data_IF_979245537785
#
_entry.id   IF_979245537785
#
_cell.length_a   1.000
_cell.length_b   1.000
_cell.length_c   1.000
_cell.angle_alpha   90.00
_cell.angle_beta   90.00
_cell.angle_gamma   90.00
#
_symmetry.space_group_name_H-M   'P 1'
#
loop_
_entity.id
_entity.type
_entity.pdbx_description
1 polymer ?
#
# COMPACT_ATOMS: atom_id res chain seq x y z
N UNK A 1 -17.70 29.89 1.78
CA UNK A 1 -18.72 28.78 2.05
C UNK A 1 -18.25 28.13 0.66
N UNK A 2 -17.48 27.13 1.29
CA UNK A 2 -17.31 26.28 0.12
C UNK A 2 -18.39 25.44 -0.39
N UNK A 3 -18.56 25.49 -1.76
CA UNK A 3 -19.39 24.39 -2.33
C UNK A 3 -18.71 23.05 -2.20
N UNK A 4 -20.21 22.18 -1.71
CA UNK A 4 -19.96 20.76 -1.58
C UNK A 4 -19.61 20.27 -3.19
N UNK A 5 -18.26 19.57 -3.29
CA UNK A 5 -18.22 18.55 -4.52
C UNK A 5 -19.56 18.05 -5.01
N UNK A 6 -19.83 18.06 -6.53
CA UNK A 6 -20.33 17.20 -6.80
C UNK A 6 -20.16 15.46 -6.67
N UNK A 7 -21.51 14.88 -6.33
CA UNK A 7 -20.90 13.33 -5.94
C UNK A 7 -20.60 12.66 -7.77
N UNK A 8 -20.19 12.34 -8.24
CA UNK A 8 -20.23 11.57 -9.93
C UNK A 8 -21.28 10.44 -9.58
N UNK A 9 -22.07 10.05 -10.17
CA UNK A 9 -23.20 8.79 -10.16
C UNK A 9 -22.13 7.51 -10.26
N UNK A 10 -21.61 6.93 -9.62
CA UNK A 10 -21.57 5.99 -9.74
C UNK A 10 -20.16 5.70 -8.57
N UNK A 11 -19.58 6.99 -7.84
CA UNK A 11 -18.39 7.06 -6.59
C UNK A 11 -19.05 5.80 -5.45
N UNK A 12 -18.50 5.06 -5.21
CA UNK A 12 -19.05 4.51 -4.09
C UNK A 12 -18.44 5.82 -2.41
N UNK A 13 -19.94 6.06 -1.59
CA UNK A 13 -20.05 6.75 -0.45
C UNK A 13 -18.46 6.85 0.15
N UNK A 14 -17.76 7.65 0.23
CA UNK A 14 -16.70 7.63 1.03
C UNK A 14 -16.71 7.29 2.59
N UNK A 15 -15.96 6.19 2.83
CA UNK A 15 -16.45 5.71 4.39
C UNK A 15 -15.71 6.87 5.19
N UNK A 16 -16.67 7.64 6.33
CA UNK A 16 -16.22 8.78 6.74
C UNK A 16 -14.87 7.97 7.95
N UNK A 17 -14.87 6.97 8.09
CA UNK A 17 -13.36 6.52 8.75
C UNK A 17 -12.52 5.96 7.93
N UNK A 18 -12.37 6.34 6.31
CA UNK A 18 -11.27 6.06 5.47
C UNK A 18 -10.07 7.32 5.23
N UNK A 19 -9.53 6.34 6.43
CA UNK A 19 -7.86 7.75 6.23
C UNK A 19 -6.81 6.86 5.19
N UNK A 20 -6.25 7.65 4.11
CA UNK A 20 -5.11 7.32 3.23
C UNK A 20 -4.05 6.74 3.98
N UNK A 21 -3.66 7.16 5.82
CA UNK A 21 -2.48 6.41 6.59
C UNK A 21 -3.36 6.41 7.74
N UNK A 22 -2.58 5.04 8.27
CA UNK A 22 -3.35 4.56 9.27
C UNK A 22 -1.93 4.33 10.04
N UNK A 23 -2.07 4.53 11.61
CA UNK A 23 -0.79 5.06 12.27
C UNK A 23 -0.94 3.41 13.29
N UNK A 24 -1.71 2.74 13.36
CA UNK A 24 -2.47 1.45 13.70
C UNK A 24 -1.25 0.43 12.84
N UNK A 25 -0.52 -0.25 14.21
CA UNK A 25 0.64 -1.32 13.31
C UNK A 25 -0.17 -2.32 13.53
N UNK A 26 0.20 -2.86 12.06
CA UNK A 26 -0.60 -3.99 11.30
C UNK A 26 0.40 -4.98 10.66
N UNK A 27 -0.11 -6.56 10.72
CA UNK A 27 0.89 -7.21 9.79
C UNK A 27 0.27 -6.94 8.26
N UNK A 28 0.99 -6.83 7.18
CA UNK A 28 0.98 -6.73 5.82
C UNK A 28 -0.57 -7.29 5.21
N UNK A 29 -0.69 -8.29 5.76
CA UNK A 29 -2.40 -8.96 5.34
C UNK A 29 -3.75 -8.14 6.39
N UNK A 30 -2.74 -7.88 7.02
CA UNK A 30 -4.21 -7.24 8.07
C UNK A 30 -4.11 -5.86 7.88
N UNK A 31 -3.50 -5.14 7.43
CA UNK A 31 -3.26 -3.74 6.88
C UNK A 31 -3.90 -3.44 5.30
N UNK A 32 -3.89 -4.82 4.93
CA UNK A 32 -4.29 -4.83 3.83
C UNK A 32 -5.93 -5.36 3.57
N UNK A 33 -6.46 -6.02 4.78
CA UNK A 33 -7.81 -6.42 5.06
C UNK A 33 -8.43 -5.20 5.64
N UNK A 34 -7.61 -4.22 6.51
CA UNK A 34 -8.19 -3.28 6.94
C UNK A 34 -8.37 -2.08 5.78
N UNK A 35 -7.84 -1.79 4.85
CA UNK A 35 -8.11 -1.12 3.65
C UNK A 35 -9.21 -1.33 2.89
N UNK A 36 -9.38 -2.51 2.63
CA UNK A 36 -11.01 -3.41 1.71
C UNK A 36 -12.16 -2.98 2.85
N UNK A 37 -11.63 -3.38 4.49
CA UNK A 37 -12.92 -3.44 5.03
C UNK A 37 -13.61 -2.19 5.14
N UNK A 38 -12.30 -0.97 5.23
CA UNK A 38 -12.92 0.39 6.18
C UNK A 38 -12.62 1.34 4.97
N UNK A 39 -11.94 1.26 3.95
CA UNK A 39 -11.84 2.16 2.67
C UNK A 39 -12.33 1.63 1.59
N UNK A 40 -13.32 0.28 1.58
CA UNK A 40 -13.43 -0.46 0.12
C UNK A 40 -12.61 0.25 -0.90
N UNK A 41 -11.36 -0.54 -0.64
CA UNK A 41 -9.50 -0.16 -1.49
C UNK A 41 -8.89 -1.08 -1.29
N UNK A 42 -7.73 -0.74 -1.24
CA UNK A 42 -6.60 -1.60 -1.28
C UNK A 42 -5.41 -0.73 -0.54
N UNK A 43 -3.95 -1.91 0.22
CA UNK A 43 -2.92 -0.87 0.51
C UNK A 43 -2.08 0.21 -1.56
N UNK A 44 -1.83 0.83 -0.61
CA UNK A 44 -1.25 1.98 -1.69
C UNK A 44 -0.87 1.30 -2.98
N UNK A 45 -0.68 1.35 -4.58
CA UNK A 45 -0.04 1.39 -5.64
C UNK A 45 0.72 2.85 -5.79
N UNK A 46 2.06 2.59 -5.95
CA UNK A 46 2.55 3.66 -6.02
C UNK A 46 3.16 3.98 -8.01
N UNK A 47 2.48 4.52 -8.63
CA UNK A 47 2.29 4.67 -10.27
C UNK A 47 3.89 5.26 -10.94
N UNK A 48 4.19 6.37 -10.01
CA UNK A 48 5.50 7.50 -10.06
C UNK A 48 5.74 7.76 -9.65
N UNK A 49 6.82 8.38 -10.06
CA UNK A 49 7.94 9.63 -9.19
C UNK A 49 7.30 10.51 -8.35
N UNK A 50 6.31 11.36 -8.98
CA UNK A 50 5.22 12.12 -8.52
C UNK A 50 4.59 11.66 -7.36
N UNK A 51 4.28 10.96 -7.47
CA UNK A 51 3.28 9.96 -6.45
C UNK A 51 4.14 10.08 -5.40
N UNK A 52 4.94 8.90 -5.76
CA UNK A 52 6.45 8.34 -4.82
C UNK A 52 6.50 9.85 -3.41
N UNK A 53 7.11 11.19 -4.04
CA UNK A 53 7.21 12.28 -3.79
C UNK A 53 6.15 13.17 -2.58
N UNK A 54 5.06 12.59 -3.23
CA UNK A 54 3.78 13.38 -2.56
C UNK A 54 3.69 12.31 -1.44
N UNK A 55 3.98 11.18 -1.17
CA UNK A 55 3.59 10.12 0.02
C UNK A 55 4.67 11.11 0.62
N UNK A 56 5.84 10.68 0.79
CA UNK A 56 6.84 11.47 1.73
C UNK A 56 6.53 12.74 2.32
N UNK A 57 5.76 13.67 1.85
CA UNK A 57 5.42 15.06 2.84
C UNK A 57 4.30 14.68 3.61
N UNK A 58 2.99 13.37 3.43
CA UNK A 58 2.39 13.43 3.80
C UNK A 58 2.20 12.34 5.02
N UNK A 59 3.78 11.09 5.20
CA UNK A 59 3.95 10.38 5.84
C UNK A 59 4.82 10.18 6.81
N UNK A 60 6.00 10.90 7.10
CA UNK A 60 6.92 10.77 8.22
C UNK A 60 6.68 10.93 9.78
N UNK A 61 6.70 10.31 10.51
CA UNK A 61 7.56 9.04 10.42
C UNK A 61 7.35 8.05 10.49
N UNK A 62 7.85 6.49 10.26
CA UNK A 62 7.07 5.46 10.27
C UNK A 62 6.86 4.02 9.61
N UNK A 63 7.72 4.11 8.20
CA UNK A 63 8.07 3.33 6.83
C UNK A 63 6.77 2.51 7.05
N UNK A 64 5.61 3.09 6.59
CA UNK A 64 4.43 2.75 6.20
C UNK A 64 4.76 1.45 4.83
N UNK A 65 3.46 0.28 4.91
CA UNK A 65 2.97 -0.75 4.13
C UNK A 65 2.68 -0.34 3.00
N UNK A 66 3.14 -0.44 1.94
CA UNK A 66 2.51 -0.39 0.40
C UNK A 66 2.13 -1.19 -0.43
N UNK A 67 0.97 -1.32 -1.17
CA UNK A 67 0.34 -2.23 -1.76
C UNK A 67 1.63 -3.14 -2.82
N UNK A 68 2.87 -2.93 -3.00
CA UNK A 68 3.85 -3.87 -3.50
C UNK A 68 4.15 -5.13 -2.04
N UNK A 69 3.80 -6.40 -2.85
CA UNK A 69 3.89 -7.42 -2.13
C UNK A 69 4.54 -8.72 -3.40
N UNK A 70 5.83 -9.17 -3.23
CA UNK A 70 6.53 -10.21 -3.94
C UNK A 70 5.94 -11.83 -3.90
N UNK A 71 4.43 -11.93 -4.38
CA UNK A 71 3.89 -13.31 -3.87
C UNK A 71 4.70 -14.70 -4.55
N UNK A 72 4.77 -14.03 -5.84
CA UNK A 72 5.64 -15.70 -6.31
C UNK A 72 6.55 -15.51 -7.50
N UNK A 73 7.19 -16.41 -7.42
CA UNK A 73 8.44 -16.42 -8.02
C UNK A 73 8.24 -17.58 -9.29
N UNK A 74 7.50 -16.99 -10.19
CA UNK A 74 7.31 -17.78 -11.63
C UNK A 74 8.12 -18.12 -12.12
N UNK A 75 9.36 -18.45 -11.80
CA UNK A 75 10.35 -19.56 -12.30
C UNK A 75 10.08 -21.08 -12.64
N UNK A 76 10.46 -21.26 -13.97
CA UNK A 76 10.11 -22.54 -14.70
C UNK A 76 11.68 -23.61 -15.40
N UNK A 77 11.88 -24.25 -14.90
CA UNK A 77 13.30 -25.31 -15.50
C UNK A 77 13.21 -24.83 -17.02
N UNK A 78 14.39 -24.65 -17.40
CA UNK A 78 14.66 -24.78 -19.00
C UNK A 78 13.83 -25.78 -19.79
N UNK A 79 13.95 -27.18 -18.58
CA UNK A 79 12.94 -28.06 -19.48
C UNK A 79 11.63 -28.67 -18.98
N UNK A 80 11.06 -27.95 -18.56
CA UNK A 80 9.79 -27.42 -17.97
C UNK A 80 9.66 -28.37 -17.35
N UNK A 81 10.02 -29.03 -16.45
CA UNK A 81 9.94 -29.63 -15.01
C UNK A 81 9.24 -29.06 -13.74
N UNK A 82 8.84 -28.95 -13.24
CA UNK A 82 8.16 -28.26 -12.00
C UNK A 82 9.32 -27.60 -11.31
N UNK A 83 9.38 -26.56 -10.37
CA UNK A 83 10.50 -26.60 -9.93
C UNK A 83 10.27 -26.98 -8.07
N UNK A 84 10.23 -27.69 -7.77
CA UNK A 84 10.23 -28.51 -6.62
C UNK A 84 11.51 -27.85 -5.31
N UNK A 85 12.56 -27.57 -5.63
CA UNK A 85 13.82 -27.20 -4.83
C UNK A 85 14.28 -26.07 -5.50
N UNK A 86 14.47 -24.89 -4.38
CA UNK A 86 15.34 -23.57 -4.72
C UNK A 86 16.06 -23.24 -3.80
N UNK A 87 16.64 -22.47 -3.80
CA UNK A 87 18.24 -22.11 -2.90
C UNK A 87 18.12 -20.59 -3.05
N UNK A 88 17.26 -20.05 -2.83
CA UNK A 88 17.25 -18.26 -2.72
C UNK A 88 17.44 -17.95 -1.55
N UNK A 89 18.04 -16.38 -1.18
CA UNK A 89 18.10 -16.53 0.15
C UNK A 89 17.55 -15.21 0.03
N UNK A 90 15.73 -16.01 0.06
CA UNK A 90 14.75 -14.27 -0.07
C UNK A 90 14.41 -14.05 1.63
N UNK A 91 15.03 -12.45 1.63
CA UNK A 91 14.61 -12.68 3.55
C UNK A 91 13.13 -12.22 3.91
N UNK A 92 12.60 -11.19 2.74
CA UNK A 92 11.65 -11.18 2.66
C UNK A 92 10.52 -10.34 1.59
N UNK A 93 9.18 -9.98 1.67
CA UNK A 93 8.37 -10.22 0.81
C UNK A 93 7.39 -9.10 0.75
N UNK A 94 7.64 -8.55 1.51
CA UNK A 94 6.26 -7.50 1.91
C UNK A 94 7.22 -5.81 1.93
N UNK A 95 6.78 -4.90 1.08
CA UNK A 95 7.45 -3.72 0.79
C UNK A 95 6.79 -2.19 1.84
N UNK A 96 8.03 -1.50 2.45
CA UNK A 96 7.80 -0.28 3.21
C UNK A 96 8.39 0.55 2.22
N UNK A 97 7.70 1.66 2.58
CA UNK A 97 8.14 2.91 2.27
C UNK A 97 8.73 3.61 3.17
N UNK A 98 10.40 4.47 2.71
CA UNK A 98 11.27 4.91 3.11
C UNK A 98 11.05 5.70 3.91
N UNK A 99 11.28 7.00 4.79
CA UNK A 99 11.75 8.04 5.09
C UNK A 99 11.98 9.23 3.57
N UNK A 100 13.57 8.54 2.91
CA UNK A 100 14.23 8.70 1.82
C UNK A 100 13.59 8.64 0.51
N UNK A 101 12.19 8.55 0.74
CA UNK A 101 11.57 7.53 -0.77
C UNK A 101 11.74 6.45 -0.99
N UNK A 102 12.72 5.69 -0.65
CA UNK A 102 13.46 4.34 -1.42
C UNK A 102 12.47 3.49 -0.85
N UNK A 103 12.07 2.25 -1.40
CA UNK A 103 11.21 0.98 -0.74
C UNK A 103 11.91 -0.13 -0.63
N UNK A 104 11.69 -0.39 0.57
CA UNK A 104 12.62 -2.01 1.06
C UNK A 104 11.95 -3.09 1.23
N UNK A 105 12.25 -4.55 1.34
CA UNK A 105 11.69 -5.77 1.85
C UNK A 105 11.62 -5.50 3.18
N UNK A 106 10.63 -6.24 4.04
CA UNK A 106 10.72 -6.04 5.27
C UNK A 106 9.16 -7.45 5.71
N UNK A 107 9.82 -7.99 6.62
CA UNK A 107 9.04 -9.34 7.44
C UNK A 107 7.37 -9.10 7.11
N UNK A 108 7.01 -9.51 6.48
CA UNK A 108 5.11 -9.47 6.41
C UNK A 108 4.57 -9.40 7.67
N UNK A 109 4.88 -10.34 8.75
CA UNK A 109 4.12 -10.77 10.03
C UNK A 109 5.28 -9.25 10.72
N UNK A 110 5.81 -8.15 10.59
CA UNK A 110 6.35 -7.34 11.02
C UNK A 110 4.92 -6.08 11.31
N UNK A 111 5.08 -5.25 12.58
CA UNK A 111 4.04 -4.73 12.73
C UNK A 111 4.31 -3.14 12.12
N UNK A 112 4.02 -2.83 10.89
CA UNK A 112 3.85 -1.35 10.51
C UNK A 112 2.67 -0.76 10.39
N UNK A 113 3.09 0.43 10.70
CA UNK A 113 1.73 1.66 9.81
C UNK A 113 1.57 1.22 8.62
N UNK A 114 0.61 2.12 7.83
CA UNK A 114 0.11 1.32 6.48
C UNK A 114 -0.63 2.72 5.58
N UNK A 115 -0.55 2.57 4.53
CA UNK A 115 -0.92 3.39 3.53
C UNK A 115 -2.09 2.57 2.60
N UNK A 116 -3.44 3.58 2.93
CA UNK A 116 -4.71 2.97 1.91
C UNK A 116 -4.90 3.83 0.93
N UNK A 117 -5.47 3.39 -0.17
CA UNK A 117 -6.78 3.49 -1.52
C UNK A 117 -7.52 3.24 -2.39
N UNK A 118 -8.28 3.93 -2.73
CA UNK A 118 -9.58 3.26 -3.08
C UNK A 118 -9.63 3.72 -4.57
N UNK A 119 -8.87 4.48 -5.26
CA UNK A 119 -8.95 4.77 -6.75
C UNK A 119 -9.42 6.34 -6.68
N UNK A 120 -9.76 6.62 -5.32
CA UNK A 120 -9.39 8.21 -5.57
C UNK A 120 -8.67 9.20 -5.54
N UNK A 121 -8.09 10.56 -6.11
CA UNK A 121 -6.74 10.92 -5.84
C UNK A 121 -7.14 11.87 -4.20
N UNK A 122 -8.15 12.57 -4.53
CA UNK A 122 -8.88 13.09 -3.20
C UNK A 122 -8.86 12.71 -1.88
N UNK A 123 -8.40 11.00 -1.39
CA UNK A 123 -8.03 10.46 -0.53
C UNK A 123 -6.59 10.50 -0.13
N UNK A 124 -5.57 10.89 -1.19
CA UNK A 124 -4.45 11.24 -0.99
C UNK A 124 -3.92 12.83 -0.47
N UNK A 125 -5.47 13.29 -1.41
CA UNK A 125 -4.94 15.02 -1.07
C UNK A 125 -5.47 15.18 0.22
N UNK A 126 -6.94 14.53 0.82
CA UNK A 126 -7.07 15.23 2.05
C UNK A 126 -5.89 15.12 2.92
N UNK A 127 -4.72 14.32 2.78
CA UNK A 127 -4.15 14.35 3.97
C UNK A 127 -2.60 15.52 3.65
N UNK A 128 -2.60 15.90 2.59
CA UNK A 128 -1.61 17.19 2.05
C UNK A 128 -1.87 18.08 3.06
N UNK A 129 -0.59 18.88 3.59
CA UNK A 129 -1.01 20.20 4.46
C UNK A 129 -0.54 21.33 3.53
#
# INVERSE_FOLDING_TARGET
MQTPRREDPGSKPRSPNCKAYVSQQLTWSDAQNYCKVNCSGTLITVENEAMNNMLLNIYSPGSPWIGLRHEYDNWNWSNSDPVTYTNWKRTFSCAVLQSDGSWNDSDCNALNPFLCYNGESDLILSNVK
#
